data_IF_493571226652
#
_entry.id   IF_493571226652
#
_cell.length_a   1.000
_cell.length_b   1.000
_cell.length_c   1.000
_cell.angle_alpha   90.00
_cell.angle_beta   90.00
_cell.angle_gamma   90.00
#
_symmetry.space_group_name_H-M   'P 1'
#
loop_
_entity.id
_entity.type
_entity.pdbx_description
1 polymer ?
#
# COMPACT_ATOMS: atom_id res chain seq x y z
N UNK A 1 23.52 -9.76 19.88
CA UNK A 1 23.64 -11.22 19.71
C UNK A 1 22.38 -11.76 18.34
N UNK A 2 20.94 -11.12 18.93
CA UNK A 2 20.09 -11.48 17.53
C UNK A 2 20.41 -10.77 16.20
N UNK A 3 21.21 -10.01 15.95
CA UNK A 3 21.40 -9.26 14.88
C UNK A 3 22.38 -10.12 13.93
N UNK A 4 23.26 -11.04 14.77
CA UNK A 4 24.28 -11.82 14.05
C UNK A 4 23.49 -13.23 13.91
N UNK A 5 22.52 -13.45 15.00
CA UNK A 5 21.66 -14.57 14.61
C UNK A 5 20.71 -14.68 13.61
N UNK A 6 20.54 -13.59 12.90
CA UNK A 6 19.69 -13.01 12.04
C UNK A 6 20.33 -13.02 10.97
N UNK A 7 21.34 -12.50 10.83
CA UNK A 7 22.36 -13.11 9.34
C UNK A 7 22.67 -14.38 9.30
N UNK A 8 22.87 -14.96 10.53
CA UNK A 8 23.18 -16.42 10.52
C UNK A 8 21.70 -16.96 9.76
N UNK A 9 20.87 -16.90 10.31
CA UNK A 9 19.77 -17.61 9.73
C UNK A 9 19.52 -17.67 8.25
N UNK A 10 19.51 -15.88 7.91
CA UNK A 10 19.73 -15.62 6.02
C UNK A 10 20.35 -16.38 5.31
N UNK A 11 21.46 -16.33 6.09
CA UNK A 11 22.45 -16.85 5.30
C UNK A 11 22.47 -18.73 5.25
N UNK A 12 22.12 -19.32 6.00
CA UNK A 12 21.65 -20.68 5.94
C UNK A 12 20.15 -20.88 5.02
N UNK A 13 19.19 -20.00 4.98
CA UNK A 13 18.13 -20.06 4.81
C UNK A 13 18.65 -19.77 3.20
N UNK A 14 19.40 -19.04 2.24
CA UNK A 14 19.83 -18.95 1.36
C UNK A 14 20.69 -20.34 0.54
N UNK A 15 21.81 -20.87 1.39
CA UNK A 15 22.45 -21.78 1.62
C UNK A 15 21.66 -23.11 1.07
N UNK A 16 21.03 -23.16 2.23
CA UNK A 16 20.34 -24.25 2.52
C UNK A 16 19.26 -24.54 0.74
N UNK A 17 18.73 -23.43 0.18
CA UNK A 17 17.84 -23.51 -0.59
C UNK A 17 18.21 -23.19 -2.12
N UNK A 18 19.68 -22.95 -2.34
CA UNK A 18 20.76 -22.89 -3.10
C UNK A 18 20.38 -21.85 -3.93
N UNK A 19 19.72 -20.74 -3.37
CA UNK A 19 19.45 -19.42 -3.97
C UNK A 19 21.05 -18.43 -3.70
N UNK A 20 20.96 -17.78 -5.04
CA UNK A 20 21.66 -16.37 -5.78
C UNK A 20 21.95 -15.49 -4.39
N UNK A 21 22.64 -14.60 -3.86
CA UNK A 21 22.57 -13.61 -3.19
C UNK A 21 22.15 -12.63 -3.90
N UNK A 22 21.26 -12.41 -4.13
CA UNK A 22 20.55 -10.78 -4.33
C UNK A 22 19.94 -10.07 -3.84
N UNK A 23 19.53 -8.96 -3.76
CA UNK A 23 18.70 -7.95 -3.32
C UNK A 23 17.17 -8.40 -2.40
N UNK A 24 16.82 -9.37 -3.83
CA UNK A 24 15.42 -9.71 -3.80
C UNK A 24 15.23 -11.15 -2.73
N UNK A 25 16.35 -11.90 -3.14
CA UNK A 25 16.59 -13.10 -2.14
C UNK A 25 17.00 -12.97 -0.74
N UNK A 26 17.45 -11.62 -0.22
CA UNK A 26 17.59 -11.32 0.94
C UNK A 26 16.31 -10.82 1.57
N UNK A 27 16.00 -9.82 1.01
CA UNK A 27 14.34 -9.35 1.08
C UNK A 27 13.64 -10.13 1.71
N UNK A 28 13.61 -11.60 0.99
CA UNK A 28 12.35 -12.46 0.85
C UNK A 28 13.14 -13.28 2.17
N UNK A 29 14.32 -13.48 2.40
CA UNK A 29 14.63 -14.55 3.45
C UNK A 29 14.81 -13.97 4.60
N UNK A 30 14.82 -12.81 4.71
CA UNK A 30 14.50 -11.45 5.88
C UNK A 30 12.89 -11.51 6.21
N UNK A 31 11.98 -11.85 5.16
CA UNK A 31 10.60 -11.69 5.30
C UNK A 31 10.33 -12.68 5.97
N UNK A 32 11.03 -13.93 5.52
CA UNK A 32 10.62 -15.39 6.78
C UNK A 32 11.12 -15.66 7.87
N UNK A 33 12.52 -15.04 7.61
CA UNK A 33 13.61 -15.73 8.82
C UNK A 33 13.37 -14.54 10.05
N UNK A 34 13.09 -13.47 9.63
CA UNK A 34 13.12 -11.88 10.75
C UNK A 34 11.54 -11.62 10.77
N UNK A 35 10.59 -12.42 10.12
CA UNK A 35 9.32 -12.06 10.22
C UNK A 35 8.22 -11.40 9.97
N UNK A 36 9.31 -10.17 9.14
CA UNK A 36 8.85 -8.79 8.28
C UNK A 36 8.06 -9.50 7.29
N UNK A 37 7.86 -10.43 7.28
CA UNK A 37 6.72 -10.41 5.88
C UNK A 37 5.57 -11.97 6.59
N UNK A 38 4.75 -12.02 7.05
CA UNK A 38 3.90 -13.08 7.72
C UNK A 38 3.41 -13.98 6.61
N UNK A 39 2.82 -13.57 5.61
CA UNK A 39 2.17 -14.21 4.55
C UNK A 39 3.14 -15.32 3.84
N UNK A 40 4.13 -14.24 3.78
CA UNK A 40 5.22 -15.05 2.52
C UNK A 40 5.70 -15.99 3.51
N UNK A 41 5.99 -15.65 4.75
CA UNK A 41 6.13 -16.90 5.80
C UNK A 41 5.44 -18.28 6.47
N UNK A 42 4.17 -17.61 5.82
CA UNK A 42 2.99 -18.89 6.11
C UNK A 42 3.12 -20.08 5.24
N UNK A 43 3.19 -19.21 3.32
CA UNK A 43 3.55 -19.51 2.01
C UNK A 43 4.53 -20.43 1.86
N UNK A 44 5.93 -20.14 2.74
CA UNK A 44 7.18 -21.21 3.01
C UNK A 44 7.03 -21.72 3.69
N UNK A 45 6.58 -22.07 5.20
CA UNK A 45 5.61 -23.11 6.51
C UNK A 45 4.82 -24.33 5.36
N UNK A 46 3.90 -23.87 4.35
CA UNK A 46 3.24 -24.23 3.84
C UNK A 46 3.94 -25.45 2.61
N UNK A 47 4.69 -24.78 2.06
CA UNK A 47 5.88 -25.26 1.28
C UNK A 47 6.68 -26.38 2.07
N UNK A 48 7.16 -26.09 3.02
CA UNK A 48 7.86 -26.51 3.67
C UNK A 48 7.49 -27.90 3.84
N UNK A 49 6.02 -27.94 4.50
CA UNK A 49 4.94 -29.18 5.35
C UNK A 49 4.65 -30.27 4.11
N UNK A 50 4.56 -29.75 2.67
CA UNK A 50 4.26 -30.68 1.69
C UNK A 50 5.92 -31.29 1.14
N UNK A 51 6.79 -31.02 1.87
CA UNK A 51 8.32 -31.77 1.42
C UNK A 51 9.01 -31.06 0.37
N UNK A 52 8.25 -29.81 -0.42
CA UNK A 52 8.75 -29.39 -1.42
C UNK A 52 9.96 -28.56 -1.02
N UNK A 53 10.75 -28.14 -2.16
CA UNK A 53 11.98 -27.24 -2.14
C UNK A 53 12.22 -25.98 -2.03
N UNK A 54 12.24 -24.94 -1.64
CA UNK A 54 12.11 -23.61 -2.24
C UNK A 54 13.42 -23.48 -3.08
N UNK A 55 12.89 -22.66 -4.57
CA UNK A 55 12.91 -22.85 -5.87
C UNK A 55 13.57 -21.16 -6.26
N UNK A 56 14.31 -20.64 -6.31
CA UNK A 56 14.28 -19.42 -6.94
C UNK A 56 13.19 -18.95 -7.84
N UNK A 57 11.87 -19.85 -9.00
CA UNK A 57 11.25 -19.68 -9.37
C UNK A 57 10.08 -19.57 -8.24
N UNK A 58 10.05 -19.89 -7.48
CA UNK A 58 9.20 -20.04 -6.74
C UNK A 58 9.07 -18.85 -5.66
N UNK A 59 10.32 -18.47 -5.21
CA UNK A 59 10.68 -17.17 -4.69
C UNK A 59 9.37 -15.91 -5.36
N UNK A 60 10.68 -15.74 -6.77
CA UNK A 60 10.06 -15.18 -7.59
C UNK A 60 8.72 -14.93 -8.23
N UNK A 61 7.80 -16.13 -8.19
CA UNK A 61 6.81 -16.13 -8.02
C UNK A 61 5.65 -15.04 -6.81
N UNK A 62 6.55 -15.81 -5.98
CA UNK A 62 5.46 -14.90 -4.28
C UNK A 62 5.69 -13.46 -4.22
N UNK A 63 7.03 -13.41 -4.82
CA UNK A 63 7.19 -11.68 -4.47
C UNK A 63 6.64 -10.46 -5.85
N UNK A 64 6.57 -11.37 -7.24
CA UNK A 64 5.17 -10.88 -7.91
C UNK A 64 3.95 -10.85 -7.81
N UNK A 65 3.83 -12.07 -7.06
CA UNK A 65 2.37 -12.24 -6.90
C UNK A 65 1.27 -11.19 -6.23
N UNK A 66 1.89 -9.85 -5.41
CA UNK A 66 1.29 -8.68 -5.55
C UNK A 66 0.72 -7.83 -6.36
N UNK A 67 2.09 -7.46 -7.18
CA UNK A 67 1.49 -6.50 -8.54
C UNK A 67 1.07 -7.53 -9.58
N UNK A 68 1.11 -8.77 -9.84
CA UNK A 68 0.58 -9.59 -10.36
C UNK A 68 -1.24 -9.75 -10.11
N UNK A 69 -1.50 -9.76 -9.11
CA UNK A 69 -2.70 -9.76 -8.94
C UNK A 69 -3.17 -8.67 -9.17
N UNK A 70 -2.47 -7.54 -8.80
CA UNK A 70 -3.10 -5.99 -8.84
C UNK A 70 -3.17 -6.20 -10.58
N UNK A 71 -2.43 -6.42 -11.25
CA UNK A 71 -1.96 -6.29 -12.81
C UNK A 71 -3.37 -6.94 -13.85
N UNK A 72 -3.69 -8.32 -13.10
CA UNK A 72 -4.34 -9.48 -13.41
C UNK A 72 -6.44 -8.53 -13.13
N UNK A 73 -6.40 -7.78 -11.66
CA UNK A 73 -7.16 -7.60 -11.33
C UNK A 73 -7.73 -6.04 -12.62
N UNK A 74 -6.58 -5.21 -12.57
CA UNK A 74 -6.89 -4.49 -13.81
C UNK A 74 -7.25 -4.74 -15.18
N UNK A 75 -6.39 -5.88 -15.66
CA UNK A 75 -6.80 -6.11 -16.97
C UNK A 75 -8.60 -6.51 -16.85
N UNK A 76 -8.48 -6.91 -16.10
CA UNK A 76 -10.10 -7.58 -16.37
C UNK A 76 -11.18 -6.54 -16.11
N UNK A 77 -10.67 -5.21 -15.32
CA UNK A 77 -11.41 -4.08 -15.03
C UNK A 77 -11.44 -4.00 -16.59
N UNK A 78 -10.53 -3.57 -17.32
CA UNK A 78 -10.60 -3.24 -18.80
C UNK A 78 -11.30 -3.74 -19.54
N UNK A 79 -11.11 -5.34 -19.72
CA UNK A 79 -12.05 -6.02 -19.99
C UNK A 79 -13.21 -5.86 -20.10
N UNK A 80 -13.84 -5.58 -18.75
CA UNK A 80 -15.28 -5.85 -18.52
C UNK A 80 -15.65 -4.19 -18.71
N UNK A 81 -14.96 -3.28 -18.88
CA UNK A 81 -15.46 -1.99 -19.17
C UNK A 81 -15.26 -2.12 -20.86
N UNK A 82 -14.43 -2.59 -21.49
CA UNK A 82 -14.56 -3.09 -23.02
C UNK A 82 -16.04 -3.53 -23.58
N UNK A 83 -16.18 -4.72 -22.94
CA UNK A 83 -17.50 -5.35 -22.89
C UNK A 83 -18.67 -4.48 -22.46
N UNK A 84 -18.78 -3.66 -21.93
CA UNK A 84 -19.65 -2.45 -21.55
C UNK A 84 -19.91 -1.69 -22.82
N UNK A 85 -18.87 -1.03 -23.28
CA UNK A 85 -18.87 0.23 -24.23
C UNK A 85 -19.08 -1.01 -25.34
N UNK A 86 -18.90 -1.92 -25.57
CA UNK A 86 -19.01 -2.92 -27.19
C UNK A 86 -20.66 -2.88 -26.94
N UNK A 87 -21.39 -3.25 -25.65
CA UNK A 87 -22.92 -3.59 -25.24
C UNK A 87 -23.48 -2.36 -25.30
N UNK A 88 -23.21 -0.91 -25.02
CA UNK A 88 -23.72 0.36 -25.08
C UNK A 88 -23.63 0.76 -26.85
N UNK A 89 -22.36 0.17 -27.30
CA UNK A 89 -22.92 0.81 -28.62
C UNK A 89 -23.64 -0.02 -29.27
N UNK A 90 -23.66 -1.27 -29.52
CA UNK A 90 -24.64 -2.30 -30.27
C UNK A 90 -26.37 -1.82 -29.87
N UNK A 91 -26.38 -1.53 -28.51
CA UNK A 91 -27.69 -1.04 -28.33
C UNK A 91 -28.21 -0.08 -28.84
N UNK A 92 -27.46 1.28 -28.93
CA UNK A 92 -27.19 2.90 -30.19
C UNK A 92 -27.70 2.19 -31.07
N UNK A 93 -26.96 1.41 -32.24
CA UNK A 93 -27.32 0.82 -33.12
C UNK A 93 -28.39 0.24 -33.59
N UNK A 94 -28.73 -0.68 -32.28
CA UNK A 94 -30.06 -1.42 -32.71
C UNK A 94 -31.34 -0.53 -32.63
N UNK A 95 -31.35 0.43 -31.60
CA UNK A 95 -32.34 1.75 -31.67
C UNK A 95 -32.62 2.57 -32.70
N UNK A 96 -31.01 2.83 -33.32
CA UNK A 96 -31.53 3.31 -34.77
C UNK A 96 -31.51 2.80 -35.57
N UNK A 97 -31.81 1.65 -36.13
CA UNK A 97 -32.00 0.52 -36.97
C UNK A 97 -33.30 0.79 -36.79
N UNK A 98 -34.17 0.17 -35.12
CA UNK A 98 -35.50 -0.06 -34.97
C UNK A 98 -35.81 1.60 -35.69
N UNK A 99 -35.95 2.98 -35.21
CA UNK A 99 -36.33 4.04 -35.80
C UNK A 99 -36.28 4.25 -37.09
N UNK A 100 -35.13 3.46 -37.92
CA UNK A 100 -35.21 4.14 -39.49
C UNK A 100 -36.37 3.15 -40.18
N UNK A 101 -36.41 1.46 -39.32
CA UNK A 101 -37.58 0.58 -39.99
C UNK A 101 -39.20 1.11 -39.58
N UNK A 102 -39.13 1.95 -38.48
CA UNK A 102 -40.68 2.33 -37.81
C UNK A 102 -41.17 3.64 -38.82
N UNK A 103 -39.69 4.28 -39.41
CA UNK A 103 -40.17 5.64 -40.07
C UNK A 103 -40.37 4.63 -41.60
N UNK A 104 -39.62 4.13 -42.01
CA UNK A 104 -40.50 3.46 -43.17
C UNK A 104 -41.84 2.48 -43.27
N UNK A 105 -42.15 1.90 -42.02
CA UNK A 105 -43.52 1.56 -41.86
C UNK A 105 -44.48 2.86 -41.47
N UNK A 106 -44.28 3.85 -41.16
CA UNK A 106 -45.27 5.40 -41.10
C UNK A 106 -45.18 5.89 -42.74
N UNK A 107 -44.07 5.60 -43.03
CA UNK A 107 -44.35 6.15 -44.68
C UNK A 107 -44.98 5.49 -45.94
N UNK A 108 -45.42 4.23 -45.61
CA UNK A 108 -45.60 3.40 -46.30
C UNK A 108 -47.05 3.20 -46.58
N UNK A 109 -48.01 3.76 -45.88
CA UNK A 109 -49.75 3.71 -44.90
C UNK A 109 -50.42 3.12 -46.40
N UNK A 110 -50.79 2.47 -46.67
CA UNK A 110 -51.69 1.73 -47.82
C UNK A 110 -52.61 0.55 -46.80
N UNK A 111 -52.06 -0.05 -46.05
CA UNK A 111 -53.30 -1.60 -45.11
C UNK A 111 -53.22 -0.73 -44.09
N UNK A 112 -54.00 -0.16 -43.53
CA UNK A 112 -53.82 0.43 -41.52
C UNK A 112 -53.99 -0.94 -40.79
N UNK A 113 -54.44 -2.08 -41.06
CA UNK A 113 -54.62 -3.36 -40.15
C UNK A 113 -53.12 -4.35 -40.30
N UNK A 114 -52.50 -3.91 -41.09
CA UNK A 114 -51.47 -5.15 -41.26
C UNK A 114 -50.42 -4.41 -41.18
N UNK A 115 -50.01 -2.65 -41.28
CA UNK A 115 -49.65 -1.80 -40.49
C UNK A 115 -49.18 -2.06 -39.44
N UNK A 116 -50.66 -1.70 -38.32
CA UNK A 116 -50.60 -1.86 -37.04
C UNK A 116 -50.20 -2.97 -36.37
N UNK A 117 -50.12 -3.96 -37.35
CA UNK A 117 -49.68 -5.49 -36.34
C UNK A 117 -48.38 -5.61 -36.28
N UNK A 118 -47.94 -4.83 -37.80
CA UNK A 118 -46.19 -5.18 -38.45
C UNK A 118 -45.48 -3.62 -37.05
N UNK A 119 -46.40 -2.81 -36.88
CA UNK A 119 -45.69 -2.02 -35.79
C UNK A 119 -45.88 -2.19 -34.46
N UNK A 120 -46.92 -3.43 -34.22
CA UNK A 120 -46.85 -4.11 -32.82
C UNK A 120 -46.04 -5.01 -32.59
N UNK A 121 -45.84 -5.73 -33.73
CA UNK A 121 -44.71 -6.52 -33.26
C UNK A 121 -43.10 -5.76 -33.03
N UNK A 122 -43.05 -5.65 -33.81
CA UNK A 122 -41.38 -4.41 -33.90
C UNK A 122 -41.29 -3.69 -32.51
N UNK A 123 -42.34 -3.04 -32.04
CA UNK A 123 -42.56 -2.48 -30.83
C UNK A 123 -42.20 -3.52 -29.71
N UNK A 124 -42.78 -4.50 -29.71
CA UNK A 124 -42.63 -5.78 -29.12
C UNK A 124 -41.48 -6.56 -28.79
N UNK A 125 -40.90 -6.53 -30.00
CA UNK A 125 -38.90 -6.70 -30.13
C UNK A 125 -38.44 -5.89 -29.89
N UNK A 126 -38.32 -4.40 -29.59
CA UNK A 126 -37.32 -3.22 -29.25
C UNK A 126 -37.86 -3.45 -27.90
N UNK A 127 -39.10 -3.83 -27.07
CA UNK A 127 -39.65 -3.56 -25.83
C UNK A 127 -38.47 -5.22 -24.64
N UNK A 128 -38.22 -6.21 -25.81
CA UNK A 128 -37.91 -7.60 -25.79
C UNK A 128 -35.86 -7.22 -25.45
N UNK A 129 -35.40 -6.34 -26.02
CA UNK A 129 -34.07 -6.27 -26.67
C UNK A 129 -33.74 -5.11 -25.63
N UNK A 130 -34.68 -4.42 -25.42
CA UNK A 130 -34.36 -3.30 -24.18
C UNK A 130 -34.61 -3.62 -23.12
N UNK A 131 -35.33 -4.60 -22.45
CA UNK A 131 -34.89 -4.93 -21.07
C UNK A 131 -33.69 -6.09 -21.34
N UNK A 132 -33.68 -6.94 -22.30
CA UNK A 132 -32.40 -7.41 -22.35
C UNK A 132 -30.93 -6.69 -22.07
N UNK A 133 -30.61 -5.61 -22.79
CA UNK A 133 -29.72 -4.87 -22.31
C UNK A 133 -29.91 -3.98 -21.12
N UNK A 134 -31.11 -3.90 -20.63
CA UNK A 134 -31.02 -3.29 -19.27
C UNK A 134 -29.93 -4.24 -18.39
N UNK A 135 -30.36 -5.34 -18.66
CA UNK A 135 -30.14 -7.04 -17.66
C UNK A 135 -28.91 -6.73 -17.98
N UNK A 136 -27.91 -6.52 -18.82
CA UNK A 136 -26.44 -6.76 -19.38
C UNK A 136 -25.72 -5.97 -18.64
N UNK A 137 -26.45 -4.42 -18.96
CA UNK A 137 -25.74 -3.74 -18.27
C UNK A 137 -25.71 -3.63 -16.73
N UNK A 138 -26.77 -3.88 -15.93
CA UNK A 138 -26.59 -3.90 -14.69
C UNK A 138 -25.83 -4.95 -13.94
N UNK A 139 -25.89 -5.92 -15.17
CA UNK A 139 -24.85 -7.27 -14.70
C UNK A 139 -23.17 -6.49 -14.95
N UNK A 140 -23.24 -5.27 -16.16
CA UNK A 140 -21.80 -5.43 -16.10
C UNK A 140 -21.15 -4.34 -15.28
N UNK A 141 -22.03 -3.31 -14.51
CA UNK A 141 -22.23 -2.16 -13.36
C UNK A 141 -21.51 -2.94 -12.31
N UNK A 142 -22.31 -4.31 -11.70
CA UNK A 142 -22.49 -4.68 -10.70
C UNK A 142 -21.34 -5.62 -10.63
N UNK A 143 -19.91 -5.69 -11.84
CA UNK A 143 -19.13 -6.80 -11.81
C UNK A 143 -17.93 -5.78 -11.98
N UNK A 144 -18.16 -4.73 -12.27
CA UNK A 144 -17.44 -3.39 -12.26
C UNK A 144 -17.20 -3.26 -11.23
N UNK A 145 -17.99 -2.74 -10.34
CA UNK A 145 -18.23 -2.52 -9.24
C UNK A 145 -17.32 -3.14 -8.03
N UNK A 146 -17.73 -4.39 -8.23
CA UNK A 146 -16.90 -5.51 -7.10
C UNK A 146 -15.65 -5.36 -8.05
N UNK A 147 -15.08 -5.35 -9.18
CA UNK A 147 -13.64 -5.14 -9.49
C UNK A 147 -12.85 -4.11 -9.31
N UNK A 148 -13.33 -2.64 -9.28
CA UNK A 148 -13.30 -1.77 -8.16
C UNK A 148 -12.51 -1.61 -7.21
N UNK A 149 -13.67 -2.54 -6.13
CA UNK A 149 -13.71 -2.68 -4.33
C UNK A 149 -12.79 -4.02 -4.44
N UNK A 150 -12.27 -4.85 -5.22
CA UNK A 150 -11.28 -5.90 -4.88
C UNK A 150 -10.03 -5.36 -5.25
N UNK A 151 -9.91 -4.22 -6.44
CA UNK A 151 -8.44 -3.46 -6.90
C UNK A 151 -7.96 -2.59 -5.81
N UNK A 152 -9.30 -1.96 -5.22
CA UNK A 152 -8.98 -0.78 -4.40
C UNK A 152 -8.26 -1.54 -2.91
N UNK A 153 -9.03 -2.74 -2.39
CA UNK A 153 -8.09 -3.36 -1.58
C UNK A 153 -6.89 -3.91 -1.60
N UNK A 154 -6.70 -4.71 -2.65
CA UNK A 154 -5.55 -5.19 -3.18
C UNK A 154 -4.75 -3.73 -3.38
N UNK A 155 -4.89 -3.31 -3.56
CA UNK A 155 -3.79 -1.53 -3.61
C UNK A 155 -3.65 -1.41 -1.98
N UNK A 156 -4.15 -1.73 -0.99
CA UNK A 156 -4.40 -0.32 0.24
C UNK A 156 -3.85 -2.00 1.06
N UNK A 157 -3.88 -3.54 0.68
CA UNK A 157 -3.22 -4.51 1.52
C UNK A 157 -1.84 -4.41 0.91
N UNK A 158 -1.25 -3.93 -0.68
CA UNK A 158 -0.23 -4.19 -1.10
C UNK A 158 1.14 -2.63 -0.35
N UNK A 159 0.50 -1.27 -0.31
CA UNK A 159 0.65 -0.21 0.23
C UNK A 159 0.91 -0.07 1.70
N UNK A 160 -0.11 -0.42 2.78
CA UNK A 160 -0.29 -0.52 3.85
C UNK A 160 0.38 -1.23 4.66
N UNK A 161 0.92 -1.07 5.95
CA UNK A 161 1.39 -1.76 6.92
C UNK A 161 -0.11 -2.46 7.84
N UNK A 162 0.42 -3.97 7.75
CA UNK A 162 -1.28 -4.32 8.36
C UNK A 162 -1.48 -4.01 10.56
N UNK A 163 -0.04 -3.27 11.18
CA UNK A 163 -0.06 -3.62 12.43
C UNK A 163 -0.41 -2.03 12.51
N UNK A 164 -0.06 -1.28 11.49
CA UNK A 164 -0.31 0.35 12.13
C UNK A 164 -1.35 0.93 11.25
N UNK A 165 -1.66 0.38 10.16
CA UNK A 165 -2.49 0.91 9.00
C UNK A 165 -2.08 1.96 7.74
N UNK A 166 -1.03 2.60 8.82
CA UNK A 166 0.03 3.40 8.02
C UNK A 166 0.84 3.17 6.49
N UNK A 167 1.19 3.80 5.71
CA UNK A 167 1.93 3.30 4.34
C UNK A 167 3.04 2.35 4.63
N UNK A 168 3.06 1.52 4.10
CA UNK A 168 4.72 0.84 3.91
C UNK A 168 5.62 1.47 3.50
N UNK A 169 6.97 0.58 3.41
CA UNK A 169 8.23 1.15 3.12
C UNK A 169 8.13 1.09 1.76
N UNK A 170 7.53 0.44 0.75
CA UNK A 170 7.34 0.17 -0.67
C UNK A 170 6.77 1.62 -1.28
N UNK A 171 5.35 2.12 -0.47
CA UNK A 171 4.49 2.99 -0.78
C UNK A 171 5.61 4.44 -0.47
N UNK A 172 5.82 4.27 0.47
CA UNK A 172 6.73 5.73 1.03
C UNK A 172 7.72 5.91 0.26
N UNK A 173 8.54 4.88 -0.51
CA UNK A 173 9.50 5.17 -1.55
C UNK A 173 9.03 5.78 -3.15
N UNK A 174 8.11 5.14 -3.06
CA UNK A 174 7.16 5.41 -4.49
C UNK A 174 6.79 7.03 -4.13
N UNK A 175 6.15 7.69 -2.96
CA UNK A 175 6.05 9.02 -2.62
C UNK A 175 6.83 9.67 -2.44
N UNK A 176 8.18 9.30 -2.13
CA UNK A 176 9.25 9.84 -1.67
C UNK A 176 10.28 10.47 -3.45
N UNK A 177 10.11 9.81 -3.92
CA UNK A 177 10.27 9.98 -5.28
C UNK A 177 9.62 10.73 -6.14
N UNK A 178 8.35 10.60 -5.62
CA UNK A 178 7.35 11.68 -6.67
C UNK A 178 7.33 13.32 -6.22
N UNK A 179 7.48 13.21 -4.70
CA UNK A 179 7.80 14.44 -4.21
C UNK A 179 8.78 15.53 -4.24
N UNK A 180 10.11 14.61 -4.52
CA UNK A 180 11.70 14.92 -4.99
C UNK A 180 11.27 15.25 -6.01
N UNK A 181 10.84 14.84 -7.16
CA UNK A 181 10.22 15.56 -8.60
C UNK A 181 9.63 16.93 -8.46
N UNK A 182 8.52 16.29 -8.02
CA UNK A 182 7.35 17.93 -7.76
C UNK A 182 8.55 18.91 -6.94
N UNK A 183 8.84 18.79 -5.67
CA UNK A 183 9.74 19.63 -5.29
C UNK A 183 10.49 20.39 -5.74
N UNK A 184 11.49 19.43 -6.25
CA UNK A 184 12.64 19.71 -7.40
C UNK A 184 12.01 21.30 -8.57
N UNK A 185 11.02 20.71 -9.10
CA UNK A 185 10.45 22.02 -10.04
C UNK A 185 9.90 22.60 -9.78
N UNK A 186 8.78 22.74 -7.90
CA UNK A 186 8.59 23.77 -7.85
C UNK A 186 9.52 25.04 -6.94
N UNK A 187 10.29 24.34 -6.52
CA UNK A 187 11.38 25.01 -5.33
C UNK A 187 11.12 24.88 -4.10
N UNK A 188 10.36 24.06 -3.55
CA UNK A 188 10.07 23.82 -2.50
C UNK A 188 10.88 23.25 -1.73
N UNK A 189 11.03 23.45 -0.24
CA UNK A 189 11.80 22.67 0.49
C UNK A 189 11.11 21.57 0.79
N UNK A 190 12.03 20.47 1.06
CA UNK A 190 11.74 18.65 0.95
C UNK A 190 12.62 18.61 2.27
N UNK A 191 12.01 18.23 3.24
CA UNK A 191 12.82 17.36 4.45
C UNK A 191 12.23 15.67 4.50
N UNK A 192 13.47 14.79 5.20
CA UNK A 192 12.76 13.45 5.48
C UNK A 192 13.45 13.28 6.77
N UNK A 193 12.61 12.46 7.26
CA UNK A 193 13.08 11.60 8.97
C UNK A 193 13.20 10.55 9.01
N UNK A 194 14.32 9.96 9.51
CA UNK A 194 13.68 8.45 10.08
C UNK A 194 13.88 8.51 11.64
N UNK A 195 12.68 7.67 11.84
CA UNK A 195 12.38 7.29 13.63
C UNK A 195 12.45 6.20 13.69
N UNK A 196 13.22 5.60 15.40
CA UNK A 196 13.05 4.48 15.52
C UNK A 196 12.55 4.22 17.29
N UNK A 197 11.67 3.57 17.58
CA UNK A 197 11.19 3.38 19.23
C UNK A 197 12.55 3.00 20.06
N UNK A 198 12.62 3.85 20.97
CA UNK A 198 14.13 3.44 22.01
C UNK A 198 13.80 2.37 22.89
N UNK A 199 14.87 1.88 22.80
CA UNK A 199 15.19 0.69 23.61
C UNK A 199 13.44 -1.16 23.34
N UNK A 200 13.08 -0.57 22.00
CA UNK A 200 12.10 -1.41 22.15
C UNK A 200 12.30 -2.73 22.27
N UNK A 201 13.40 -3.75 21.67
CA UNK A 201 13.76 -4.87 22.12
C UNK A 201 13.53 -5.33 23.56
N UNK A 202 14.08 -4.28 24.55
CA UNK A 202 13.55 -4.23 26.13
C UNK A 202 12.34 -4.41 26.52
N UNK A 203 11.55 -3.45 25.39
CA UNK A 203 9.83 -3.54 25.65
C UNK A 203 9.33 -5.09 25.58
N UNK A 204 9.26 -5.99 24.17
CA UNK A 204 9.57 -6.90 24.14
C UNK A 204 9.94 -8.09 24.53
N UNK A 205 11.03 -7.64 25.52
CA UNK A 205 11.79 -8.81 26.08
C UNK A 205 10.91 -8.85 27.38
N UNK A 206 10.54 -7.81 28.20
CA UNK A 206 10.28 -8.01 28.97
C UNK A 206 8.50 -7.92 29.46
N UNK A 207 7.79 -7.28 28.46
CA UNK A 207 6.03 -7.34 28.67
C UNK A 207 5.60 -8.19 27.04
N UNK A 208 6.38 -8.99 26.59
CA UNK A 208 5.91 -9.68 25.09
C UNK A 208 5.73 -8.87 23.85
N UNK A 209 5.87 -9.62 23.12
CA UNK A 209 5.37 -9.27 21.68
C UNK A 209 4.37 -8.45 21.37
N UNK A 210 3.22 -9.03 22.10
CA UNK A 210 1.99 -8.55 22.17
C UNK A 210 1.93 -6.69 22.44
N UNK A 211 2.67 -6.76 23.48
CA UNK A 211 2.57 -5.34 23.75
C UNK A 211 3.82 -3.92 23.16
N UNK A 212 4.77 -5.10 23.08
CA UNK A 212 5.44 -3.66 21.10
C UNK A 212 4.59 -3.72 20.28
N UNK A 213 3.88 -4.74 20.08
CA UNK A 213 2.64 -4.04 19.21
C UNK A 213 1.57 -3.21 19.34
N UNK A 214 1.36 -2.94 20.18
CA UNK A 214 0.41 -1.71 20.72
C UNK A 214 1.54 -0.84 21.45
N UNK A 215 2.78 -0.81 21.69
CA UNK A 215 3.52 0.23 21.63
C UNK A 215 3.70 0.94 20.17
N UNK A 216 4.09 0.52 19.21
CA UNK A 216 3.85 0.49 17.52
C UNK A 216 3.00 0.84 16.96
N UNK A 217 1.58 0.91 17.59
CA UNK A 217 0.50 1.26 17.02
C UNK A 217 0.00 2.53 17.86
N UNK A 218 0.50 2.45 19.08
CA UNK A 218 0.50 4.05 20.17
C UNK A 218 1.58 4.95 19.11
N UNK A 219 2.61 4.72 18.79
CA UNK A 219 3.83 5.83 18.46
C UNK A 219 3.22 5.69 16.80
N UNK A 220 2.88 5.10 15.85
CA UNK A 220 2.30 4.79 14.78
C UNK A 220 0.98 6.22 15.11
N UNK A 221 -0.11 6.03 15.69
CA UNK A 221 -0.99 6.46 16.05
C UNK A 221 -0.55 8.53 16.43
N UNK A 222 0.49 8.10 16.85
CA UNK A 222 0.85 9.69 17.91
C UNK A 222 1.19 10.74 16.04
N UNK A 223 2.63 9.68 15.19
CA UNK A 223 2.89 10.59 14.02
C UNK A 223 1.79 10.33 13.32
N UNK A 224 0.93 10.03 13.24
CA UNK A 224 -0.46 10.13 12.28
C UNK A 224 -1.02 11.43 12.05
N UNK A 225 -0.94 11.75 13.88
CA UNK A 225 -1.25 13.18 13.75
C UNK A 225 -1.05 14.21 13.31
N UNK A 226 0.39 14.10 12.71
CA UNK A 226 0.64 15.24 11.91
C UNK A 226 0.77 15.09 10.66
N UNK A 227 0.72 14.04 9.69
CA UNK A 227 0.19 13.84 8.42
C UNK A 227 -1.06 14.10 8.08
N UNK A 228 -0.89 15.06 6.94
CA UNK A 228 -1.79 15.75 5.72
C UNK A 228 -0.99 16.09 4.62
N UNK A 229 -1.47 16.69 3.75
CA UNK A 229 -1.24 17.02 2.59
C UNK A 229 0.44 17.05 1.94
N UNK A 230 0.63 17.67 2.84
CA UNK A 230 2.29 18.20 3.05
C UNK A 230 3.59 16.88 3.94
N UNK A 231 2.70 16.38 4.91
CA UNK A 231 3.39 15.38 5.87
C UNK A 231 3.01 14.44 5.89
N UNK A 232 3.89 13.20 5.31
CA UNK A 232 3.34 11.81 4.84
C UNK A 232 4.32 11.26 5.82
N UNK A 233 3.49 9.92 6.80
CA UNK A 233 3.99 9.15 7.75
C UNK A 233 4.15 8.11 7.17
N UNK A 234 5.08 6.64 7.13
CA UNK A 234 5.14 5.42 6.88
C UNK A 234 5.87 4.53 7.98
N UNK A 235 5.49 3.09 7.72
CA UNK A 235 6.58 1.99 8.41
C UNK A 235 7.13 1.84 7.77
N UNK A 236 8.62 2.01 7.97
CA UNK A 236 9.53 1.39 7.46
C UNK A 236 9.77 0.18 7.34
N UNK A 237 10.08 -0.55 9.41
CA UNK A 237 10.21 -1.75 9.53
C UNK A 237 9.94 -1.98 10.69
N UNK A 238 10.59 -3.35 11.00
CA UNK A 238 9.57 -3.66 12.86
C UNK A 238 9.45 -2.40 13.64
N UNK A 239 10.67 -1.90 14.06
CA UNK A 239 10.63 -0.42 15.05
C UNK A 239 10.54 0.77 14.66
N UNK A 240 11.04 0.85 12.78
CA UNK A 240 11.64 1.89 12.66
C UNK A 240 9.96 2.87 11.65
N UNK A 241 9.81 3.78 11.83
CA UNK A 241 9.01 4.72 10.36
C UNK A 241 10.00 5.82 10.28
N UNK A 242 9.60 6.11 8.93
CA UNK A 242 9.94 7.05 8.14
C UNK A 242 8.57 8.48 8.17
N UNK A 243 9.16 9.56 7.84
CA UNK A 243 8.49 10.88 7.18
C UNK A 243 9.17 11.66 6.04
N UNK A 244 7.76 12.07 5.48
CA UNK A 244 8.73 13.80 4.57
C UNK A 244 7.75 14.88 4.94
N UNK A 245 8.47 15.83 4.59
CA UNK A 245 7.68 17.08 5.08
C UNK A 245 8.35 17.86 3.83
N UNK A 246 6.94 18.25 2.82
CA UNK A 246 7.14 19.26 1.93
C UNK A 246 7.16 20.65 2.30
N UNK A 247 7.34 22.23 1.83
CA UNK A 247 7.56 23.03 2.39
C UNK A 247 7.97 23.41 3.79
N UNK A 248 8.61 22.51 3.99
CA UNK A 248 9.20 22.62 5.73
C UNK A 248 10.69 22.29 5.68
N UNK A 249 11.14 23.29 5.88
CA UNK A 249 13.16 23.24 6.00
C UNK A 249 13.59 22.22 7.02
N UNK A 250 15.01 22.05 7.07
CA UNK A 250 15.16 21.08 8.24
C UNK A 250 15.06 21.43 9.31
N UNK A 251 15.14 22.33 9.60
CA UNK A 251 15.31 23.09 10.90
C UNK A 251 13.55 23.35 11.59
N UNK A 252 12.49 23.68 10.80
CA UNK A 252 11.01 23.49 10.57
C UNK A 252 10.41 21.56 11.06
N UNK A 253 11.44 20.85 10.36
CA UNK A 253 10.83 19.55 10.61
C UNK A 253 11.30 18.89 11.58
N UNK A 254 12.55 19.55 11.98
CA UNK A 254 13.18 19.04 13.68
C UNK A 254 11.98 19.14 14.59
N UNK A 255 11.68 20.81 14.76
CA UNK A 255 11.38 21.19 15.37
C UNK A 255 9.48 20.30 15.48
N UNK A 256 8.83 20.50 14.15
CA UNK A 256 7.76 19.63 14.38
C UNK A 256 7.73 17.85 14.85
N UNK A 257 8.73 17.40 14.40
CA UNK A 257 9.15 16.14 14.89
C UNK A 257 9.42 15.96 16.47
N UNK A 258 10.11 16.93 16.84
CA UNK A 258 10.01 16.60 18.73
C UNK A 258 8.96 17.43 19.73
N UNK A 259 8.23 17.79 19.02
CA UNK A 259 7.06 18.84 19.40
C UNK A 259 6.36 17.12 19.63
N UNK A 260 6.11 16.43 18.64
CA UNK A 260 5.55 15.20 18.62
C UNK A 260 6.13 14.33 19.28
N UNK A 261 7.16 14.27 19.03
CA UNK A 261 8.45 13.03 20.49
C UNK A 261 8.32 13.93 22.16
N UNK A 262 8.35 14.99 22.38
CA UNK A 262 8.02 15.12 23.61
C UNK A 262 6.78 14.78 24.06
N UNK A 263 5.42 15.13 23.59
CA UNK A 263 4.23 14.78 23.68
C UNK A 263 4.09 13.45 23.91
N UNK A 264 4.53 12.72 23.45
CA UNK A 264 4.48 11.49 23.20
C UNK A 264 5.28 10.52 24.60
N UNK A 265 6.64 11.21 24.87
CA UNK A 265 7.43 10.51 25.84
C UNK A 265 7.21 10.79 27.38
N UNK A 266 5.86 11.76 27.27
CA UNK A 266 4.95 12.09 28.77
C UNK A 266 4.02 11.75 29.13
N UNK A 267 3.67 10.37 28.18
CA UNK A 267 2.66 9.82 28.48
C UNK A 267 3.15 8.25 29.33
N UNK A 268 2.57 8.04 29.84
CA UNK A 268 2.58 6.70 30.61
C UNK A 268 1.74 5.54 30.29
N UNK A 269 2.73 4.19 30.41
CA UNK A 269 2.04 2.90 29.22
C UNK A 269 1.80 2.01 30.68
N UNK A 270 0.51 1.51 30.48
CA UNK A 270 0.35 0.48 31.27
C UNK A 270 0.08 -0.75 30.45
N UNK A 271 0.97 -2.14 30.96
CA UNK A 271 0.63 -3.08 29.78
C UNK A 271 -0.57 -3.78 30.44
N UNK A 272 -1.84 -4.04 29.50
CA UNK A 272 -3.07 -4.46 29.28
C UNK A 272 -3.46 -5.46 30.01
N UNK A 273 -2.64 -6.59 29.98
CA UNK A 273 -2.36 -7.77 30.53
C UNK A 273 -2.44 -8.26 31.69
N UNK A 274 -1.78 -7.44 32.34
CA UNK A 274 -1.37 -7.59 34.05
C UNK A 274 -1.23 -6.00 34.94
N UNK A 275 -2.12 -5.24 34.10
CA UNK A 275 -2.16 -3.99 34.88
C UNK A 275 -0.67 -3.23 34.88
N UNK A 276 0.68 -3.87 34.55
CA UNK A 276 1.90 -3.55 35.14
C UNK A 276 2.47 -1.93 34.41
N UNK A 277 2.69 -1.10 35.17
CA UNK A 277 3.38 0.14 34.52
C UNK A 277 4.58 -0.59 33.29
N UNK A 278 4.56 0.17 32.30
CA UNK A 278 5.76 0.02 31.27
C UNK A 278 6.35 1.02 31.60
N UNK A 279 6.28 2.42 31.84
CA UNK A 279 6.42 3.19 31.99
C UNK A 279 6.22 4.45 30.97
N UNK A 280 7.80 5.40 30.43
CA UNK A 280 7.28 5.96 29.60
C UNK A 280 8.42 5.57 28.39
N UNK A 281 7.50 5.53 27.52
CA UNK A 281 8.36 5.09 25.85
C UNK A 281 8.75 6.45 24.61
N UNK A 282 9.80 6.67 24.12
CA UNK A 282 10.42 7.65 23.73
C UNK A 282 10.33 7.06 21.75
N UNK A 283 11.20 7.80 21.27
CA UNK A 283 11.68 7.42 20.16
C UNK A 283 12.50 8.47 19.67
N UNK A 284 13.96 7.84 19.12
CA UNK A 284 14.65 9.01 18.66
C UNK A 284 14.47 9.50 16.68
N UNK A 285 14.95 10.26 16.25
CA UNK A 285 14.97 10.59 14.90
C UNK A 285 16.56 11.39 14.58
N UNK A 286 16.46 11.37 13.08
CA UNK A 286 17.22 12.04 12.03
C UNK A 286 16.04 12.60 11.16
N UNK A 287 17.00 13.62 10.65
CA UNK A 287 16.15 14.73 10.05
C UNK A 287 17.02 15.11 9.02
N UNK A 288 16.93 15.33 7.60
CA UNK A 288 17.58 15.25 6.72
C UNK A 288 16.86 16.64 5.81
N UNK A 289 17.94 17.49 5.01
CA UNK A 289 17.06 18.11 3.97
C UNK A 289 17.53 16.85 2.38
N UNK A 290 16.75 16.85 1.95
CA UNK A 290 16.66 16.04 0.65
C UNK A 290 17.13 16.56 -0.44
N UNK A 291 17.13 17.85 -0.37
CA UNK A 291 18.20 18.83 -1.65
C UNK A 291 19.65 19.08 -1.41
N UNK A 292 20.05 18.42 0.41
CA UNK A 292 21.20 18.57 0.35
C UNK A 292 22.06 17.74 -0.20
N UNK A 293 21.44 16.33 -0.78
CA UNK A 293 22.19 15.00 -0.80
C UNK A 293 22.05 14.86 -2.40
N UNK A 294 22.86 13.72 -3.31
CA UNK A 294 22.73 13.80 -4.67
C UNK A 294 21.53 12.99 -4.52
N UNK A 295 20.66 12.32 -4.07
CA UNK A 295 19.65 11.68 -4.41
C UNK A 295 18.66 11.64 -3.13
N UNK A 296 17.49 11.64 -3.61
CA UNK A 296 16.09 11.19 -2.38
C UNK A 296 16.72 10.23 -1.66
N UNK A 297 17.30 8.96 -2.03
CA UNK A 297 17.58 7.89 -0.95
C UNK A 297 19.45 8.11 -0.29
N UNK A 298 19.82 8.81 -0.73
CA UNK A 298 21.08 9.53 -0.17
C UNK A 298 20.71 10.46 0.63
N UNK A 299 19.59 11.58 1.10
CA UNK A 299 18.76 11.67 2.05
C UNK A 299 18.65 11.12 3.23
N UNK A 300 17.44 10.32 2.36
CA UNK A 300 17.43 9.10 3.79
C UNK A 300 18.56 8.36 4.27
N UNK A 301 19.31 7.63 3.69
CA UNK A 301 20.49 7.30 4.68
C UNK A 301 21.56 8.04 5.44
N UNK A 302 21.32 9.86 5.26
CA UNK A 302 22.01 10.67 6.15
C UNK A 302 20.82 11.18 7.21
N UNK A 303 19.49 10.48 7.11
CA UNK A 303 18.94 11.23 8.31
C UNK A 303 18.94 9.47 9.12
N UNK A 304 18.74 8.80 8.91
CA UNK A 304 19.55 7.06 9.41
C UNK A 304 20.50 7.19 10.10
N UNK A 305 21.33 7.92 9.44
CA UNK A 305 23.25 8.18 10.02
C UNK A 305 22.78 8.97 11.68
N UNK A 306 21.85 10.21 11.13
CA UNK A 306 21.45 11.22 12.27
C UNK A 306 20.67 10.53 13.51
N UNK A 307 19.89 9.67 12.68
CA UNK A 307 18.97 8.78 14.18
C UNK A 307 20.32 7.99 14.95
N UNK A 308 20.75 7.41 14.11
CA UNK A 308 21.80 6.79 14.92
C UNK A 308 23.12 7.67 16.19
N UNK A 309 22.98 8.68 15.32
CA UNK A 309 23.59 9.81 16.21
C UNK A 309 22.88 10.27 17.78
N UNK A 310 21.31 10.25 17.25
CA UNK A 310 20.02 10.92 18.26
C UNK A 310 20.44 9.58 19.65
N UNK A 311 20.36 8.57 19.24
CA UNK A 311 20.87 7.18 19.78
C UNK A 311 21.78 7.28 20.90
N UNK A 312 22.82 7.24 20.12
CA UNK A 312 24.40 7.56 20.76
C UNK A 312 24.74 8.26 21.69
N UNK A 313 24.05 9.57 21.92
CA UNK A 313 23.71 10.80 22.56
C UNK A 313 22.68 10.71 23.54
N UNK A 314 22.40 9.59 24.16
CA UNK A 314 21.66 9.30 25.02
C UNK A 314 19.95 9.17 24.54
N UNK A 315 19.60 9.24 23.19
CA UNK A 315 18.10 8.59 23.04
C UNK A 315 16.83 9.82 23.25
N UNK A 316 15.75 9.34 22.80
CA UNK A 316 14.43 10.21 23.02
C UNK A 316 15.22 12.34 22.54
N UNK A 317 15.57 12.32 20.98
CA UNK A 317 15.29 13.23 20.97
C UNK A 317 15.77 12.80 19.18
N UNK A 318 15.50 14.61 18.64
CA UNK A 318 15.47 14.71 17.17
C UNK A 318 16.89 15.11 16.83
N UNK A 319 17.96 14.67 16.14
CA UNK A 319 19.07 15.00 15.28
C UNK A 319 19.34 15.52 14.08
N UNK A 320 19.34 16.76 13.57
CA UNK A 320 19.27 16.91 12.21
C UNK A 320 20.71 16.71 11.49
N UNK A 321 20.55 16.14 10.52
CA UNK A 321 21.94 15.64 9.73
C UNK A 321 22.77 16.68 9.15
N UNK A 322 24.02 16.41 9.18
CA UNK A 322 25.25 17.38 8.82
C UNK A 322 25.48 17.82 7.49
#
# INVERSE_FOLDING_TARGET
>A
MARRQLVDDIGAFLIANDLEISESNLAAALGICGGSNPALARRYTELRATGNPVTQAWLDEQLRGVDDSIAKIADKLDRSLESFASTSRDARNTAAQYSSEMQVHADKAGDEREEIRNLATLAMAMLERTQHLEQEMHRSEREAATLRRSLAKARRDADHDHLTGLPNRRAFEGLLERQYLEANKSHDALSVAFCDIDNFKRINDIHGHDTGDRVIQAIAGALAKISNDNCHVARHGGEEFVLLFRGLDKAEAVLRLDDVRETFAKRNFINRQNDEPIGQISFSAGVADVFAYPSSRDALKAADVALYAAKAQGRNRVVAAE
#
